data_IF_799517484507
#
_entry.id   IF_799517484507
#
_cell.length_a   1.000
_cell.length_b   1.000
_cell.length_c   1.000
_cell.angle_alpha   90.00
_cell.angle_beta   90.00
_cell.angle_gamma   90.00
#
_symmetry.space_group_name_H-M   'P 1'
#
loop_
_entity.id
_entity.type
_entity.pdbx_description
1 polymer ?
#
# COMPACT_ATOMS: atom_id res chain seq x y z
N UNK A 1 18.30 9.97 -8.15
CA UNK A 1 17.10 10.49 -8.40
C UNK A 1 15.79 9.32 -7.71
N UNK A 2 14.52 9.49 -7.03
CA UNK A 2 13.63 9.27 -6.43
C UNK A 2 12.46 9.33 -7.79
N UNK A 3 11.62 7.86 -7.12
CA UNK A 3 10.76 8.24 -7.86
C UNK A 3 9.52 7.74 -6.99
N UNK A 4 8.32 8.01 -7.59
CA UNK A 4 7.22 7.82 -6.16
C UNK A 4 5.60 7.12 -6.77
N UNK A 5 4.90 6.50 -6.80
CA UNK A 5 3.87 5.55 -7.25
C UNK A 5 2.99 6.40 -6.17
N UNK A 6 2.02 6.49 -7.48
CA UNK A 6 0.46 7.02 -6.78
C UNK A 6 -0.71 6.15 -7.37
N UNK A 7 -1.46 5.17 -6.74
CA UNK A 7 -2.93 4.82 -7.31
C UNK A 7 -4.15 5.47 -6.25
N UNK A 8 -4.85 5.87 -7.55
CA UNK A 8 -6.20 6.59 -6.83
C UNK A 8 -7.05 5.57 -6.41
N UNK A 9 -7.53 5.74 -5.43
CA UNK A 9 -8.83 4.82 -5.10
C UNK A 9 -10.31 5.56 -4.62
N UNK A 10 -11.23 4.93 -4.96
CA UNK A 10 -12.38 5.57 -4.79
C UNK A 10 -12.76 4.78 -2.77
N UNK A 11 -12.60 3.74 -3.00
CA UNK A 11 -12.81 3.00 -1.65
C UNK A 11 -11.02 2.99 -0.55
N UNK A 12 -11.58 2.13 0.41
CA UNK A 12 -10.43 1.53 1.14
C UNK A 12 -9.48 0.95 0.74
N UNK A 13 -8.40 0.96 0.68
CA UNK A 13 -7.47 0.00 0.33
C UNK A 13 -6.33 0.68 0.61
N UNK A 14 -5.29 -0.53 1.29
CA UNK A 14 -4.55 -0.38 1.83
C UNK A 14 -3.27 -1.54 1.36
N UNK A 15 -2.05 -1.55 1.31
CA UNK A 15 -0.81 -3.05 1.20
C UNK A 15 -0.31 -3.39 2.12
N UNK A 16 -0.56 -4.81 2.75
CA UNK A 16 0.48 -4.85 3.44
C UNK A 16 1.28 -5.62 3.06
N UNK A 17 2.88 -6.27 3.81
CA UNK A 17 3.76 -7.15 3.23
C UNK A 17 3.16 -8.82 3.24
N UNK A 18 2.19 -9.23 3.86
CA UNK A 18 1.44 -10.14 3.69
C UNK A 18 0.28 -10.21 2.53
N UNK A 19 0.12 -9.10 2.20
CA UNK A 19 -0.93 -8.87 0.88
C UNK A 19 0.11 -9.01 -0.11
N UNK A 20 1.26 -8.77 0.03
CA UNK A 20 2.29 -9.13 -1.73
C UNK A 20 2.67 -10.14 -1.21
N UNK A 21 3.09 -10.83 -0.59
CA UNK A 21 3.59 -12.44 0.21
C UNK A 21 2.79 -13.39 -0.89
N UNK A 22 1.39 -12.89 -0.24
CA UNK A 22 0.65 -13.99 -1.23
C UNK A 22 0.05 -13.77 -2.35
N UNK A 23 0.26 -13.05 -3.05
CA UNK A 23 0.51 -12.37 -4.27
C UNK A 23 -1.22 -11.73 -4.47
N UNK A 24 -1.65 -11.27 -3.69
CA UNK A 24 -2.72 -10.68 -3.53
C UNK A 24 -3.01 -9.29 -3.79
N UNK A 25 -2.22 -8.44 -3.68
CA UNK A 25 -2.15 -6.80 -4.09
C UNK A 25 -0.89 -6.27 -4.28
N UNK A 26 -0.65 -6.45 -5.57
CA UNK A 26 0.73 -6.74 -6.42
C UNK A 26 0.41 -5.40 -6.86
N UNK A 27 0.23 -4.82 -6.91
CA UNK A 27 -0.11 -3.18 -8.09
C UNK A 27 0.51 -2.62 -8.05
N UNK A 28 0.78 -1.73 -6.45
CA UNK A 28 1.64 -0.87 -6.45
C UNK A 28 3.10 -1.31 -6.59
N UNK A 29 3.79 -2.63 -6.61
CA UNK A 29 5.09 -2.96 -6.55
C UNK A 29 5.12 -3.17 -8.07
N UNK A 30 3.92 -3.71 -8.79
CA UNK A 30 3.75 -3.97 -10.20
C UNK A 30 4.21 -2.51 -10.85
N UNK A 31 3.74 -1.76 -10.68
CA UNK A 31 3.96 -0.01 -11.07
C UNK A 31 5.18 0.48 -10.76
N UNK A 32 5.77 0.01 -9.43
CA UNK A 32 7.16 0.32 -9.34
C UNK A 32 8.47 0.07 -9.86
N UNK A 33 7.97 -1.34 -10.30
CA UNK A 33 8.70 -2.11 -11.01
C UNK A 33 8.88 -2.08 -12.68
N UNK A 34 7.90 -1.31 -13.26
CA UNK A 34 7.46 -1.04 -14.42
C UNK A 34 8.37 0.64 -14.39
N UNK A 35 8.03 1.39 -13.40
CA UNK A 35 8.71 2.97 -13.57
C UNK A 35 10.36 2.49 -13.34
N UNK A 36 10.71 1.79 -12.47
CA UNK A 36 12.46 1.47 -12.67
C UNK A 36 12.43 1.27 -14.00
N UNK A 37 12.11 0.06 -14.41
CA UNK A 37 12.23 0.07 -15.94
C UNK A 37 12.46 0.94 -16.82
N UNK A 38 11.20 1.37 -17.14
CA UNK A 38 11.61 2.80 -17.87
C UNK A 38 12.65 3.66 -18.15
N UNK A 39 12.87 4.08 -16.59
CA UNK A 39 13.34 4.70 -16.34
C UNK A 39 15.04 4.53 -16.82
N UNK A 40 15.21 3.19 -16.00
CA UNK A 40 16.59 2.58 -16.51
C UNK A 40 16.85 2.28 -18.01
N UNK A 41 15.75 2.15 -18.87
CA UNK A 41 15.80 2.08 -19.87
C UNK A 41 16.01 3.21 -20.81
N UNK A 42 15.52 4.77 -20.34
CA UNK A 42 15.66 6.10 -20.88
C UNK A 42 16.66 6.72 -20.34
N UNK A 43 17.12 6.71 -19.14
CA UNK A 43 18.12 7.56 -18.70
C UNK A 43 19.27 6.99 -18.18
N UNK A 44 19.42 5.69 -18.70
CA UNK A 44 20.53 4.75 -18.19
C UNK A 44 21.05 4.80 -16.56
N UNK A 45 20.58 5.27 -15.74
CA UNK A 45 20.65 5.58 -14.27
C UNK A 45 19.46 4.36 -13.42
N UNK A 46 19.76 4.32 -12.04
CA UNK A 46 19.00 3.75 -11.36
C UNK A 46 18.51 5.13 -10.72
N UNK A 47 16.85 4.55 -10.23
CA UNK A 47 15.62 5.09 -9.85
C UNK A 47 15.76 4.67 -8.21
N UNK A 48 16.29 5.36 -6.97
CA UNK A 48 15.45 4.83 -5.61
C UNK A 48 13.96 4.76 -5.61
N UNK A 49 13.32 4.40 -4.78
CA UNK A 49 11.85 4.33 -4.58
C UNK A 49 11.65 5.11 -3.36
N UNK A 50 10.98 5.95 -3.70
CA UNK A 50 10.54 7.01 -2.83
C UNK A 50 9.34 6.85 -1.71
N UNK A 51 8.18 6.34 -2.23
CA UNK A 51 6.98 5.56 -2.06
C UNK A 51 5.90 5.12 -3.28
N UNK A 52 5.62 4.02 -2.75
CA UNK A 52 3.83 3.44 -2.85
C UNK A 52 2.98 3.35 -2.38
N UNK A 53 1.87 4.10 -2.63
CA UNK A 53 1.07 4.72 -2.12
C UNK A 53 -0.59 4.81 -2.73
N UNK A 54 -1.50 4.10 -2.15
CA UNK A 54 -2.56 4.47 -2.53
C UNK A 54 -3.36 6.12 -1.82
N UNK A 55 -4.12 6.76 -2.54
CA UNK A 55 -4.44 8.17 -2.63
C UNK A 55 -5.90 7.84 -2.50
N UNK A 56 -6.61 8.27 -1.40
CA UNK A 56 -8.14 8.36 -1.51
C UNK A 56 -8.78 9.48 -2.18
N UNK A 57 -9.10 9.71 -3.40
CA UNK A 57 -10.50 10.47 -3.88
C UNK A 57 -11.75 10.83 -3.66
N UNK A 58 -12.37 9.83 -2.88
CA UNK A 58 -13.49 10.09 -2.42
C UNK A 58 -13.80 10.76 -0.88
N UNK A 59 -14.39 12.36 -0.66
CA UNK A 59 -14.81 12.23 0.46
C UNK A 59 -15.30 11.49 1.74
N UNK A 60 -14.44 11.29 2.93
CA UNK A 60 -14.60 10.58 3.94
C UNK A 60 -16.24 10.90 4.35
N UNK A 61 -17.05 9.67 4.59
CA UNK A 61 -18.07 9.55 5.62
C UNK A 61 -17.39 10.09 6.89
N UNK A 62 -17.80 11.14 7.65
CA UNK A 62 -17.22 11.44 9.02
C UNK A 62 -18.50 11.11 9.62
N UNK A 63 -18.71 9.70 10.99
CA UNK A 63 -19.72 9.93 11.92
C UNK A 63 -19.84 11.62 12.85
N UNK A 64 -21.08 12.20 12.47
CA UNK A 64 -21.06 13.10 13.71
C UNK A 64 -22.33 13.00 14.79
N UNK A 65 -22.05 12.97 15.58
CA UNK A 65 -22.87 13.35 16.59
C UNK A 65 -24.20 14.12 16.78
N UNK A 66 -24.00 14.93 15.93
CA UNK A 66 -24.81 16.18 15.80
C UNK A 66 -24.66 17.03 14.10
N UNK A 67 -25.64 17.42 14.11
CA UNK A 67 -25.79 18.16 12.47
C UNK A 67 -24.48 19.38 12.84
N UNK A 68 -23.80 19.50 11.41
CA UNK A 68 -22.57 20.11 11.65
C UNK A 68 -22.94 21.51 10.68
N UNK A 69 -22.44 22.62 11.11
CA UNK A 69 -22.07 23.40 9.84
C UNK A 69 -21.15 22.49 8.77
N UNK A 70 -21.19 23.58 7.49
CA UNK A 70 -20.41 23.49 6.02
C UNK A 70 -18.93 23.43 7.04
N UNK A 71 -18.38 24.27 7.32
CA UNK A 71 -17.09 24.76 7.65
C UNK A 71 -16.81 23.77 8.99
N UNK A 72 -17.35 23.40 10.00
CA UNK A 72 -16.76 22.53 10.69
C UNK A 72 -16.89 20.80 10.03
N UNK A 73 -18.04 20.76 9.23
CA UNK A 73 -18.02 19.20 8.72
C UNK A 73 -16.32 19.18 7.88
N UNK A 74 -16.17 20.33 6.60
CA UNK A 74 -15.28 20.30 6.32
C UNK A 74 -13.74 20.36 7.27
N UNK A 75 -13.40 21.05 8.61
CA UNK A 75 -12.26 21.32 9.10
C UNK A 75 -12.14 19.56 10.05
N UNK A 76 -13.35 19.09 10.46
CA UNK A 76 -13.46 17.67 10.76
C UNK A 76 -12.90 16.76 9.83
N UNK A 77 -13.23 16.54 8.94
CA UNK A 77 -12.67 16.00 7.58
C UNK A 77 -11.48 16.61 7.07
N UNK A 78 -10.63 17.34 7.28
CA UNK A 78 -9.45 17.20 7.35
C UNK A 78 -8.10 17.03 8.30
N UNK A 79 -9.05 17.26 9.40
CA UNK A 79 -8.28 16.30 10.71
C UNK A 79 -8.64 15.08 11.16
N UNK A 80 -9.26 14.32 9.96
CA UNK A 80 -9.69 13.01 9.98
C UNK A 80 -8.15 11.96 9.39
N UNK A 81 -8.07 10.80 9.53
CA UNK A 81 -7.34 9.90 9.04
C UNK A 81 -7.80 9.55 7.66
N UNK A 82 -8.92 9.60 7.08
CA UNK A 82 -9.30 9.01 6.02
C UNK A 82 -9.08 9.71 5.04
N UNK A 83 -8.07 10.68 4.96
CA UNK A 83 -7.44 11.47 3.50
C UNK A 83 -5.92 10.88 3.29
N UNK A 84 -5.66 9.91 4.31
CA UNK A 84 -3.72 9.80 4.80
C UNK A 84 -3.82 8.37 3.62
N UNK A 85 -2.69 8.76 2.72
CA UNK A 85 -1.99 8.01 1.56
C UNK A 85 -1.49 6.90 2.59
N UNK A 86 -2.28 5.64 2.05
CA UNK A 86 -1.82 3.84 2.61
C UNK A 86 -0.65 3.63 1.81
N UNK A 87 0.05 2.92 1.98
CA UNK A 87 1.31 2.59 1.14
C UNK A 87 2.40 2.32 2.25
N UNK A 88 3.88 2.15 1.37
CA UNK A 88 4.84 2.31 1.96
C UNK A 88 5.93 3.53 1.37
N UNK A 89 7.00 4.03 2.20
CA UNK A 89 7.91 5.12 2.30
C UNK A 89 8.95 4.66 2.31
N UNK A 90 9.56 5.53 1.81
CA UNK A 90 11.20 5.81 1.82
C UNK A 90 11.50 5.55 3.65
N UNK A 91 12.58 5.02 4.13
CA UNK A 91 13.35 5.72 5.12
C UNK A 91 13.75 6.93 5.27
N UNK A 92 14.60 7.33 4.34
CA UNK A 92 15.02 8.78 4.42
C UNK A 92 14.29 9.70 4.60
N UNK A 93 14.49 10.16 5.96
CA UNK A 93 13.34 11.94 6.55
C UNK A 93 13.72 12.58 5.55
N UNK A 94 14.44 12.85 4.89
CA UNK A 94 14.94 14.13 4.03
C UNK A 94 14.50 14.04 2.68
N UNK A 95 14.13 12.85 2.33
CA UNK A 95 13.60 12.62 1.54
C UNK A 95 11.66 12.77 1.61
N UNK A 96 11.27 12.44 2.71
CA UNK A 96 10.04 12.57 3.18
C UNK A 96 9.42 14.05 3.34
N UNK A 97 10.66 14.71 3.89
CA UNK A 97 10.39 16.55 4.16
C UNK A 97 10.45 16.60 2.51
N UNK A 98 10.92 16.20 1.73
CA UNK A 98 10.40 16.78 0.37
C UNK A 98 9.27 16.40 -0.82
N UNK A 99 8.74 15.02 -0.54
CA UNK A 99 7.11 14.90 -0.17
C UNK A 99 6.19 15.76 0.23
N UNK A 100 6.33 15.88 1.83
CA UNK A 100 5.25 16.29 1.74
C UNK A 100 6.30 17.91 3.08
N UNK A 101 6.34 18.69 2.43
CA UNK A 101 7.29 20.11 3.43
C UNK A 101 6.51 20.39 4.86
N UNK A 102 5.69 19.93 5.25
CA UNK A 102 4.96 19.67 6.69
C UNK A 102 5.10 18.76 7.37
N UNK A 103 5.80 17.75 7.22
CA UNK A 103 6.29 16.54 7.32
C UNK A 103 6.42 16.31 8.64
N UNK A 104 7.66 16.79 9.39
CA UNK A 104 8.53 17.08 10.19
C UNK A 104 7.45 18.01 11.50
N UNK A 105 6.80 18.88 11.23
CA UNK A 105 5.61 19.70 11.83
C UNK A 105 4.32 19.02 12.47
N UNK A 106 3.93 18.13 11.83
CA UNK A 106 2.92 16.85 12.56
C UNK A 106 3.56 16.09 13.83
N UNK A 107 4.63 16.16 13.80
CA UNK A 107 5.17 15.51 15.05
C UNK A 107 4.52 14.39 15.24
N UNK A 108 3.76 14.14 16.71
CA UNK A 108 3.18 12.99 16.69
C UNK A 108 2.07 12.68 16.22
N UNK A 109 1.57 13.48 15.45
CA UNK A 109 0.63 13.62 14.39
C UNK A 109 1.17 12.89 13.21
N UNK A 110 0.09 12.92 12.45
CA UNK A 110 0.38 12.27 11.11
C UNK A 110 -0.46 13.02 9.89
N UNK A 111 0.32 13.54 9.01
CA UNK A 111 0.32 14.68 7.83
C UNK A 111 -0.55 13.88 6.86
N UNK A 112 -1.23 13.87 6.02
CA UNK A 112 -2.43 13.58 4.75
C UNK A 112 -1.37 12.61 3.77
N UNK A 113 -0.29 13.66 3.28
CA UNK A 113 0.47 12.97 1.77
C UNK A 113 1.65 11.88 2.77
N UNK A 114 2.07 12.14 4.00
CA UNK A 114 2.78 11.01 4.63
C UNK A 114 2.62 11.03 5.77
N UNK A 115 2.07 9.90 5.78
CA UNK A 115 1.54 9.57 7.34
C UNK A 115 2.08 8.84 8.12
N UNK A 116 3.47 9.25 8.48
CA UNK A 116 3.78 8.69 9.67
C UNK A 116 3.81 9.74 10.71
N UNK A 117 4.29 9.55 11.95
CA UNK A 117 4.76 9.83 12.69
C UNK A 117 6.04 9.97 13.39
N UNK A 118 6.55 11.54 14.17
CA UNK A 118 7.68 11.69 14.41
C UNK A 118 8.01 11.66 15.54
N UNK A 119 9.43 11.24 16.47
CA UNK A 119 9.35 12.00 17.50
C UNK A 119 9.76 13.35 18.09
N UNK A 120 10.41 13.49 19.04
CA UNK A 120 10.91 15.02 19.41
C UNK A 120 11.95 14.91 18.82
N UNK A 121 13.04 14.01 18.73
CA UNK A 121 14.14 13.96 17.92
C UNK A 121 14.22 14.41 16.64
N UNK A 122 13.17 14.01 16.32
CA UNK A 122 12.83 13.69 14.42
C UNK A 122 12.81 12.34 14.03
N UNK A 123 12.81 11.64 14.90
CA UNK A 123 13.26 9.80 14.09
C UNK A 123 11.79 9.38 13.83
N UNK A 124 11.39 8.53 13.36
CA UNK A 124 10.45 8.20 13.02
C UNK A 124 9.87 7.33 14.35
N UNK A 125 8.59 7.66 14.43
CA UNK A 125 7.53 6.98 15.93
C UNK A 125 7.88 5.33 15.78
N UNK A 126 8.11 4.38 16.34
CA UNK A 126 8.11 2.98 15.96
C UNK A 126 6.74 2.53 15.83
N UNK A 127 5.24 2.96 16.33
CA UNK A 127 4.35 2.96 15.67
C UNK A 127 3.81 2.90 14.38
N UNK A 128 4.97 3.51 13.36
CA UNK A 128 4.86 3.49 11.90
C UNK A 128 5.93 3.07 11.50
N UNK A 129 7.35 2.69 11.82
CA UNK A 129 7.90 1.82 11.43
C UNK A 129 7.80 0.67 10.07
N UNK A 130 6.66 -0.19 10.48
CA UNK A 130 5.85 -1.16 9.46
C UNK A 130 5.90 -0.34 8.37
N UNK A 131 5.26 0.84 8.15
CA UNK A 131 5.39 1.85 6.75
C UNK A 131 6.59 1.95 5.97
N UNK A 132 7.76 2.23 6.60
CA UNK A 132 8.89 2.65 5.70
C UNK A 132 9.58 2.09 5.81
N UNK A 133 10.45 1.81 4.65
CA UNK A 133 11.28 0.55 4.09
C UNK A 133 12.47 1.11 3.23
N UNK A 134 13.48 0.80 3.69
CA UNK A 134 15.17 1.09 2.89
C UNK A 134 14.56 0.81 1.38
N UNK A 135 15.52 0.88 0.66
CA UNK A 135 16.10 0.57 -0.66
C UNK A 135 16.14 -0.86 -0.71
N UNK A 136 17.19 -1.53 -0.25
CA UNK A 136 17.03 -2.57 -0.23
C UNK A 136 15.34 -3.77 0.08
N UNK A 137 15.43 -3.08 0.82
CA UNK A 137 13.53 -4.01 1.50
C UNK A 137 12.79 -3.63 0.25
N UNK A 138 12.60 -2.27 -0.36
CA UNK A 138 12.03 -2.38 -1.57
C UNK A 138 12.58 -3.27 -2.95
N UNK A 139 13.41 -2.98 -3.17
CA UNK A 139 14.20 -4.18 -4.04
C UNK A 139 14.23 -5.44 -3.47
N UNK A 140 13.58 -6.19 -2.60
CA UNK A 140 13.30 -7.44 -2.07
C UNK A 140 12.04 -7.55 -2.19
N UNK A 141 10.49 -7.03 -2.27
CA UNK A 141 9.66 -6.73 -2.18
C UNK A 141 9.43 -6.66 -4.41
N UNK A 142 9.91 -5.70 -4.64
CA UNK A 142 9.98 -5.80 -6.19
C UNK A 142 10.53 -7.03 -6.95
N UNK A 143 11.77 -7.32 -6.41
CA UNK A 143 11.88 -8.86 -6.93
C UNK A 143 10.98 -10.60 -6.63
N UNK A 144 10.75 -9.89 -5.33
CA UNK A 144 9.80 -11.10 -5.11
C UNK A 144 8.12 -10.87 -5.66
N UNK A 145 7.56 -9.48 -5.88
CA UNK A 145 6.22 -9.04 -7.03
C UNK A 145 6.95 -10.05 -8.18
N UNK A 146 8.19 -9.41 -8.89
CA UNK A 146 8.01 -10.16 -10.25
C UNK A 146 8.13 -11.86 -10.34
N UNK A 147 8.68 -12.80 -9.11
CA UNK A 147 8.85 -13.92 -8.91
C UNK A 147 7.11 -14.37 -8.91
N UNK A 148 6.66 -13.86 -8.08
CA UNK A 148 5.23 -14.19 -8.09
C UNK A 148 4.62 -13.78 -9.50
N UNK A 149 4.66 -12.68 -9.88
CA UNK A 149 4.01 -12.51 -11.12
C UNK A 149 4.77 -13.63 -12.40
N UNK A 150 5.84 -13.96 -12.39
CA UNK A 150 6.53 -14.83 -13.40
C UNK A 150 5.61 -16.49 -13.28
N UNK A 151 5.37 -16.61 -12.28
CA UNK A 151 4.91 -18.17 -11.20
C UNK A 151 3.25 -18.47 -11.89
N UNK A 152 2.77 -17.31 -11.50
CA UNK A 152 1.14 -17.09 -11.88
C UNK A 152 1.37 -17.28 -13.21
N UNK A 153 2.20 -16.48 -13.98
CA UNK A 153 1.85 -16.26 -16.26
C UNK A 153 2.37 -18.22 -15.97
N UNK A 154 3.05 -18.66 -15.91
CA UNK A 154 3.47 -19.98 -16.50
C UNK A 154 2.48 -20.89 -15.17
N UNK A 155 2.09 -20.66 -14.29
CA UNK A 155 0.99 -21.81 -14.27
C UNK A 155 -0.58 -21.62 -15.26
N UNK A 156 -0.79 -20.23 -15.35
CA UNK A 156 -1.92 -20.07 -16.83
C UNK A 156 -1.14 -20.34 -17.96
N UNK A 157 -0.44 -20.29 -18.50
CA UNK A 157 0.26 -20.60 -19.64
C UNK A 157 0.50 -22.38 -19.54
N UNK A 158 0.41 -23.04 -18.07
CA UNK A 158 0.68 -24.20 -18.24
C UNK A 158 -0.96 -24.81 -18.33
N UNK A 159 -1.56 -24.43 -18.53
CA UNK A 159 -3.33 -24.70 -17.97
C UNK A 159 -3.26 -25.43 -16.33
N UNK A 160 -2.26 -24.88 -15.49
CA UNK A 160 -2.27 -25.30 -14.24
C UNK A 160 -3.25 -24.32 -13.22
N UNK A 161 -3.91 -24.94 -12.65
CA UNK A 161 -5.30 -24.14 -12.21
C UNK A 161 -5.48 -25.04 -10.19
N UNK A 162 -4.66 -25.28 -9.53
CA UNK A 162 -4.81 -26.02 -8.58
C UNK A 162 -6.04 -25.51 -7.29
N UNK A 163 -6.92 -26.13 -6.54
CA UNK A 163 -7.67 -25.98 -5.71
C UNK A 163 -7.03 -25.41 -4.74
N UNK A 164 -6.33 -24.21 -4.09
CA UNK A 164 -5.55 -23.39 -3.66
C UNK A 164 -5.89 -22.20 -2.83
N UNK A 165 -7.02 -22.18 -2.13
CA UNK A 165 -8.02 -20.96 -1.83
C UNK A 165 -6.70 -20.72 -0.77
N UNK A 166 -6.22 -19.14 -0.75
CA UNK A 166 -5.63 -18.73 0.31
C UNK A 166 -6.76 -18.47 1.69
N UNK A 167 -6.03 -18.74 3.13
CA UNK A 167 -6.70 -18.09 4.42
C UNK A 167 -5.91 -16.88 5.20
N UNK A 168 -6.23 -15.96 5.01
CA UNK A 168 -5.30 -14.24 6.11
C UNK A 168 -6.47 -14.27 6.44
N UNK A 169 -6.18 -14.37 8.41
CA UNK A 169 -7.03 -14.17 8.82
C UNK A 169 -8.75 -14.45 8.65
N UNK A 170 -9.59 -13.97 8.86
CA UNK A 170 -10.93 -14.57 8.15
C UNK A 170 -11.32 -14.10 6.76
N UNK A 171 -10.13 -13.79 6.16
CA UNK A 171 -10.44 -13.40 4.53
C UNK A 171 -10.09 -14.48 4.10
N UNK A 172 -10.99 -15.44 3.36
CA UNK A 172 -10.71 -16.36 1.97
C UNK A 172 -11.28 -16.22 0.93
N UNK A 173 -10.88 -16.35 -0.01
CA UNK A 173 -11.71 -16.25 -1.40
C UNK A 173 -13.21 -17.09 -1.46
N UNK A 174 -13.31 -17.93 -0.97
CA UNK A 174 -14.45 -19.06 -0.88
C UNK A 174 -15.62 -18.36 -0.07
N UNK A 175 -15.73 -17.70 0.85
CA UNK A 175 -17.11 -16.60 0.88
C UNK A 175 -17.90 -15.92 0.08
N UNK A 176 -16.79 -15.44 -1.18
CA UNK A 176 -17.56 -14.74 -2.47
C UNK A 176 -17.73 -15.40 -3.74
N UNK A 177 -16.97 -17.12 -3.68
CA UNK A 177 -16.70 -18.07 -4.83
C UNK A 177 -18.32 -18.49 -5.45
N UNK A 178 -18.72 -18.09 -6.61
CA UNK A 178 -20.19 -19.30 -7.07
C UNK A 178 -19.74 -20.08 -7.04
N UNK A 179 -18.82 -20.69 -7.50
CA UNK A 179 -18.22 -22.58 -7.06
C UNK A 179 -18.04 -23.13 -5.98
N UNK A 180 -18.64 -22.22 -4.79
CA UNK A 180 -18.26 -23.04 -3.37
C UNK A 180 -19.16 -24.26 -3.22
N UNK A 181 -20.43 -24.02 -3.78
CA UNK A 181 -21.33 -25.58 -3.57
C UNK A 181 -20.51 -26.72 -4.36
N UNK A 182 -20.17 -26.20 -5.66
CA UNK A 182 -19.42 -26.98 -6.44
C UNK A 182 -17.92 -28.08 -6.00
N UNK A 183 -17.13 -27.14 -5.56
CA UNK A 183 -15.58 -27.13 -5.65
C UNK A 183 -15.55 -27.91 -3.71
N UNK A 184 -16.39 -27.94 -2.90
CA UNK A 184 -16.53 -27.84 -1.95
C UNK A 184 -15.51 -28.31 -0.90
N UNK A 185 -14.60 -27.24 -1.01
CA UNK A 185 -13.12 -26.98 -0.33
C UNK A 185 -13.86 -26.67 1.34
N UNK A 186 -12.78 -27.66 1.62
CA UNK A 186 -13.20 -27.79 3.31
C UNK A 186 -11.83 -27.48 4.15
N UNK A 187 -11.47 -26.49 4.61
CA UNK A 187 -10.14 -25.52 5.30
C UNK A 187 -9.58 -26.49 6.90
N UNK A 188 -10.84 -27.48 6.87
CA UNK A 188 -10.45 -28.73 7.76
C UNK A 188 -9.77 -29.82 7.29
N UNK A 189 -9.81 -30.37 6.22
CA UNK A 189 -9.35 -31.63 5.54
C UNK A 189 -8.28 -30.99 4.46
N UNK A 190 -7.70 -30.17 4.01
CA UNK A 190 -6.60 -29.80 2.91
C UNK A 190 -5.84 -28.99 3.78
#
# INVERSE_FOLDING_TARGET
TYGMVIDYKSGGAHVTAQDVYYGLKLQLMTYLLALESAYGNTQGQSMAPAAVVYSYVKNPKIPAGAPLSYEDAVALAKESDAWHNSGYFSDDIELLTHIDNKFLSYGAKRGPYVPIATKKDQTISSRDLHKVKNTGEFDVMCRYTNHVMADIGRNIGDGQFPIQPYQLNKNRPCTYCDYNTVCRFDSSRN
#
